data_IF_335393052627
#
_entry.id   IF_335393052627
#
_cell.length_a   1.000
_cell.length_b   1.000
_cell.length_c   1.000
_cell.angle_alpha   90.00
_cell.angle_beta   90.00
_cell.angle_gamma   90.00
#
_symmetry.space_group_name_H-M   'P 1'
#
loop_
_entity.id
_entity.type
_entity.pdbx_description
1 polymer ?
#
# COMPACT_ATOMS: atom_id res chain seq x y z
N UNK A 1 -3.90 -22.54 2.02
CA UNK A 1 -4.46 -21.42 2.45
C UNK A 1 -5.50 -20.65 1.61
N UNK A 2 -6.51 -19.89 1.83
CA UNK A 2 -7.83 -19.97 1.01
C UNK A 2 -7.11 -18.77 -0.38
N UNK A 3 -7.87 -18.68 -0.97
CA UNK A 3 -7.38 -17.54 -2.42
C UNK A 3 -7.61 -16.28 -1.97
N UNK A 4 -8.42 -15.81 -1.02
CA UNK A 4 -8.54 -14.73 -0.57
C UNK A 4 -7.34 -14.34 -0.04
N UNK A 5 -6.84 -14.58 1.21
CA UNK A 5 -5.63 -14.29 1.64
C UNK A 5 -4.85 -14.33 0.62
N UNK A 6 -4.33 -15.33 0.09
CA UNK A 6 -3.04 -14.87 -1.13
C UNK A 6 -3.36 -13.78 -1.93
N UNK A 7 -4.51 -13.21 -2.16
CA UNK A 7 -5.09 -12.16 -2.97
C UNK A 7 -4.93 -10.96 -2.04
N UNK A 8 -4.89 -10.47 -0.78
CA UNK A 8 -4.76 -9.63 0.00
C UNK A 8 -3.34 -9.66 0.38
N UNK A 9 -2.51 -10.60 0.47
CA UNK A 9 -1.41 -10.06 0.60
C UNK A 9 -0.51 -9.67 -0.65
N UNK A 10 -0.93 -10.18 -1.57
CA UNK A 10 -0.15 -9.42 -3.00
C UNK A 10 -1.22 -8.40 -2.82
N UNK A 11 -1.97 -7.66 -2.82
CA UNK A 11 -2.60 -6.25 -2.42
C UNK A 11 -1.97 -5.60 -2.32
N UNK A 12 -1.40 -5.95 -0.53
CA UNK A 12 -0.32 -5.48 0.76
C UNK A 12 0.80 -5.01 -0.10
N UNK A 13 1.03 -6.29 -0.35
CA UNK A 13 2.51 -6.29 -0.78
C UNK A 13 2.52 -5.01 -2.13
N UNK A 14 2.01 -5.41 -3.05
CA UNK A 14 1.91 -4.26 -4.14
C UNK A 14 2.01 -2.85 -3.74
N UNK A 15 0.73 -2.58 -2.87
CA UNK A 15 0.46 -0.80 -2.43
C UNK A 15 1.86 -0.67 -1.93
N UNK A 16 2.55 -1.60 -1.04
CA UNK A 16 3.76 -1.10 -0.01
C UNK A 16 4.41 -0.77 -1.14
N UNK A 17 4.61 -1.38 -2.20
CA UNK A 17 6.20 -1.57 -2.76
C UNK A 17 5.36 -0.29 -3.98
N UNK A 18 4.60 -0.19 -4.41
CA UNK A 18 4.05 1.41 -5.19
C UNK A 18 4.12 2.78 -4.48
N UNK A 19 4.14 2.66 -3.05
CA UNK A 19 4.26 3.77 -2.28
C UNK A 19 5.42 4.26 -1.81
N UNK A 20 6.10 3.10 -1.76
CA UNK A 20 8.14 3.14 -1.42
C UNK A 20 8.58 3.77 -2.64
N UNK A 21 7.91 3.46 -3.85
CA UNK A 21 8.50 3.84 -5.24
C UNK A 21 8.29 5.15 -5.95
N UNK A 22 6.94 5.37 -5.48
CA UNK A 22 6.66 6.86 -5.31
C UNK A 22 7.69 7.94 -4.02
N UNK A 23 7.39 7.28 -3.39
CA UNK A 23 8.16 7.94 -1.98
C UNK A 23 9.71 8.29 -2.45
N UNK A 24 10.72 7.35 -3.03
CA UNK A 24 12.05 7.26 -3.76
C UNK A 24 12.21 7.99 -4.56
N UNK A 25 11.20 8.11 -5.66
CA UNK A 25 11.20 8.74 -7.46
C UNK A 25 10.57 10.51 -6.48
N UNK A 26 9.62 10.59 -5.60
CA UNK A 26 10.09 12.30 -4.98
C UNK A 26 10.77 12.67 -4.68
N UNK A 27 11.62 12.10 -3.66
CA UNK A 27 13.02 11.95 -2.86
C UNK A 27 13.88 12.20 -3.80
N UNK A 28 14.17 11.47 -5.24
CA UNK A 28 15.07 11.65 -5.84
C UNK A 28 14.65 12.97 -7.07
N UNK A 29 13.79 13.20 -7.17
CA UNK A 29 13.54 14.53 -8.11
C UNK A 29 13.15 15.61 -7.48
N UNK A 30 13.28 16.08 -5.95
CA UNK A 30 13.12 17.09 -5.22
C UNK A 30 11.45 16.99 -5.17
N UNK A 31 10.83 16.53 -5.58
CA UNK A 31 9.51 16.42 -5.60
C UNK A 31 8.22 16.09 -5.04
N UNK A 32 9.06 16.57 -3.68
CA UNK A 32 8.17 16.10 -2.00
C UNK A 32 7.09 17.61 -1.99
N UNK A 33 5.89 17.14 -2.86
CA UNK A 33 5.13 18.10 -3.00
C UNK A 33 3.62 17.79 -2.43
N UNK A 34 2.62 18.30 -1.69
CA UNK A 34 1.46 17.68 -1.77
C UNK A 34 0.74 16.69 -2.67
N UNK A 35 1.01 16.72 -3.78
CA UNK A 35 0.53 16.23 -4.72
C UNK A 35 1.18 14.78 -4.62
N UNK A 36 2.39 14.35 -4.22
CA UNK A 36 3.31 13.04 -3.73
C UNK A 36 2.82 12.64 -2.43
N UNK A 37 2.01 13.40 -1.46
CA UNK A 37 1.62 12.48 -0.41
C UNK A 37 -0.08 12.00 -1.19
N UNK A 38 -0.75 13.27 -1.69
CA UNK A 38 -2.15 12.47 -1.96
C UNK A 38 -2.02 11.69 -3.05
N UNK A 39 -0.85 11.07 -3.81
CA UNK A 39 -0.71 9.45 -4.52
C UNK A 39 -0.73 8.83 -3.37
N UNK A 40 0.23 8.90 -2.16
CA UNK A 40 1.22 7.73 -1.55
C UNK A 40 -0.52 7.93 -0.56
N UNK A 41 -1.56 8.40 -0.39
CA UNK A 41 -2.60 7.99 0.79
C UNK A 41 -3.19 7.29 0.46
N UNK A 42 -4.11 7.14 -1.04
CA UNK A 42 -4.76 5.57 -1.41
C UNK A 42 -3.91 4.17 -1.21
N UNK A 43 -2.50 4.39 -1.37
CA UNK A 43 -1.79 3.53 -1.55
C UNK A 43 -1.32 2.96 0.02
N UNK A 44 -1.68 3.98 1.04
CA UNK A 44 -1.40 3.66 2.74
C UNK A 44 -2.70 2.87 2.99
N UNK A 45 -3.95 3.71 2.55
CA UNK A 45 -4.88 3.23 2.68
C UNK A 45 -5.55 1.56 2.16
N UNK A 46 -5.23 1.74 0.65
CA UNK A 46 -5.30 -0.01 0.55
C UNK A 46 -4.12 -1.08 1.24
N UNK A 47 -3.28 -0.48 1.39
CA UNK A 47 -2.38 -1.83 2.39
C UNK A 47 -3.17 -1.76 4.20
N UNK A 48 -3.77 -0.89 4.59
CA UNK A 48 -4.41 -1.14 5.69
C UNK A 48 -5.39 -1.67 5.90
N UNK A 49 -6.06 -1.38 4.65
CA UNK A 49 -7.46 -2.83 4.63
C UNK A 49 -7.16 -3.76 4.08
N UNK A 50 -5.89 -4.04 3.19
CA UNK A 50 -5.55 -5.58 3.04
C UNK A 50 -5.04 -6.49 4.10
N UNK A 51 -4.07 -5.50 5.12
CA UNK A 51 -3.76 -5.84 6.33
C UNK A 51 -4.53 -6.08 7.34
N UNK A 52 -5.48 -5.44 7.61
CA UNK A 52 -6.58 -5.42 8.32
C UNK A 52 -7.48 -6.63 8.24
N UNK A 53 -7.82 -6.52 6.52
CA UNK A 53 -8.54 -8.24 6.08
C UNK A 53 -7.55 -9.90 5.77
N UNK A 54 -6.38 -9.34 6.88
CA UNK A 54 -5.36 -10.28 6.52
C UNK A 54 -5.69 -10.72 8.08
N UNK A 55 -5.20 -10.05 8.86
CA UNK A 55 -5.43 -10.22 10.45
C UNK A 55 -6.96 -10.60 10.94
N UNK A 56 -7.80 -9.70 10.49
CA UNK A 56 -9.12 -10.33 11.27
C UNK A 56 -9.48 -12.08 11.27
N UNK A 57 -9.57 -12.38 11.88
CA UNK A 57 -9.65 -14.10 12.31
C UNK A 57 -11.41 -13.97 12.40
N UNK A 58 -11.50 -15.02 10.97
CA UNK A 58 -13.08 -15.07 11.29
C UNK A 58 -13.45 -16.29 12.50
N UNK A 59 -14.16 -15.30 13.21
CA UNK A 59 -15.17 -16.10 14.28
C UNK A 59 -16.34 -16.41 13.59
#
# INVERSE_FOLDING_TARGET
MGLRRILLTLLALASAGLAAYVLIEAILTEHLTQQVFYAVLPLVLLFSIAWNALGKKRD
#
